data_IF_116343098991
#
_entry.id   IF_116343098991
#
_cell.length_a   1.000
_cell.length_b   1.000
_cell.length_c   1.000
_cell.angle_alpha   90.00
_cell.angle_beta   90.00
_cell.angle_gamma   90.00
#
_symmetry.space_group_name_H-M   'P 1'
#
loop_
_entity.id
_entity.type
_entity.pdbx_description
1 polymer ?
#
# COMPACT_ATOMS: atom_id res chain seq x y z
N UNK A 1 -33.92 -51.31 -17.25
CA UNK A 1 -32.77 -51.27 -16.63
C UNK A 1 -32.51 -51.19 -15.33
N UNK A 2 -33.36 -50.63 -14.25
CA UNK A 2 -33.17 -51.06 -12.73
C UNK A 2 -32.75 -51.84 -12.14
N UNK A 3 -32.90 -53.46 -12.39
CA UNK A 3 -32.50 -54.59 -11.86
C UNK A 3 -30.72 -54.78 -11.88
N UNK A 4 -30.04 -54.16 -12.20
CA UNK A 4 -29.05 -54.66 -11.87
C UNK A 4 -27.62 -54.01 -11.02
N UNK A 5 -27.55 -54.85 -10.08
CA UNK A 5 -26.54 -54.24 -9.01
C UNK A 5 -25.41 -53.14 -9.65
N UNK A 6 -24.77 -52.73 -9.21
CA UNK A 6 -23.54 -51.57 -9.61
C UNK A 6 -21.89 -52.80 -9.04
N UNK A 7 -21.35 -52.37 -9.62
CA UNK A 7 -20.12 -52.83 -9.52
C UNK A 7 -18.66 -52.01 -8.97
N UNK A 8 -18.32 -52.61 -7.93
CA UNK A 8 -17.92 -52.02 -7.01
C UNK A 8 -16.67 -51.25 -7.83
N UNK A 9 -16.91 -49.93 -7.92
CA UNK A 9 -16.05 -49.51 -9.17
C UNK A 9 -15.24 -48.10 -8.17
N UNK A 10 -13.54 -47.59 -8.01
CA UNK A 10 -12.83 -47.12 -6.82
C UNK A 10 -12.94 -45.68 -7.32
N UNK A 11 -12.69 -45.26 -9.01
CA UNK A 11 -13.04 -43.86 -9.51
C UNK A 11 -13.70 -43.80 -10.89
N UNK A 12 -13.86 -42.70 -11.49
CA UNK A 12 -14.39 -42.51 -12.68
C UNK A 12 -13.19 -41.73 -13.26
N UNK A 13 -12.76 -41.71 -14.23
CA UNK A 13 -11.81 -41.00 -15.34
C UNK A 13 -12.55 -40.46 -16.48
N UNK A 14 -12.06 -39.45 -17.32
CA UNK A 14 -12.62 -38.77 -18.52
C UNK A 14 -11.29 -38.17 -19.18
N UNK A 15 -11.31 -38.69 -20.64
CA UNK A 15 -10.54 -38.13 -21.31
C UNK A 15 -11.42 -37.09 -21.86
N UNK A 16 -10.78 -35.74 -22.62
CA UNK A 16 -11.21 -34.87 -23.28
C UNK A 16 -10.18 -34.08 -24.14
N UNK A 17 -10.85 -33.19 -25.08
CA UNK A 17 -9.79 -32.12 -25.40
C UNK A 17 -10.36 -30.81 -24.16
N UNK A 18 -8.95 -30.45 -23.66
CA UNK A 18 -8.82 -29.29 -23.29
C UNK A 18 -9.56 -27.80 -23.73
N UNK A 19 -10.28 -27.57 -22.91
CA UNK A 19 -11.53 -26.00 -23.46
C UNK A 19 -12.07 -25.58 -21.96
N UNK A 20 -11.97 -24.23 -21.48
CA UNK A 20 -12.54 -23.48 -20.77
C UNK A 20 -13.53 -24.17 -19.98
N UNK A 21 -14.98 -24.15 -21.35
CA UNK A 21 -16.52 -25.02 -20.76
C UNK A 21 -15.92 -26.27 -19.93
N UNK A 22 -15.55 -27.28 -20.79
CA UNK A 22 -15.11 -28.67 -20.24
C UNK A 22 -14.82 -28.66 -19.12
N UNK A 23 -13.46 -27.90 -18.94
CA UNK A 23 -12.50 -28.11 -17.42
C UNK A 23 -13.36 -27.58 -16.91
N UNK A 24 -14.11 -26.23 -16.86
CA UNK A 24 -15.05 -25.91 -15.35
C UNK A 24 -16.52 -26.76 -15.54
N UNK A 25 -16.72 -27.46 -16.08
CA UNK A 25 -18.06 -28.76 -16.16
C UNK A 25 -17.87 -29.84 -15.38
N UNK A 26 -16.01 -30.50 -15.57
CA UNK A 26 -16.11 -31.92 -15.21
C UNK A 26 -15.61 -31.40 -13.69
N UNK A 27 -14.91 -30.03 -13.68
CA UNK A 27 -14.39 -29.33 -11.94
C UNK A 27 -15.62 -29.18 -11.39
N UNK A 28 -16.45 -28.61 -11.75
CA UNK A 28 -18.08 -28.76 -11.07
C UNK A 28 -18.55 -30.04 -10.77
N UNK A 29 -18.11 -30.70 -11.65
CA UNK A 29 -18.66 -32.57 -10.65
C UNK A 29 -17.71 -33.25 -9.92
N UNK A 30 -16.84 -32.37 -9.55
CA UNK A 30 -16.20 -32.92 -8.59
C UNK A 30 -14.70 -33.57 -9.18
N UNK A 31 -14.38 -33.39 -10.41
CA UNK A 31 -13.40 -34.60 -11.20
C UNK A 31 -11.91 -33.18 -10.84
N UNK A 32 -10.78 -33.78 -10.67
CA UNK A 32 -9.45 -33.70 -10.68
C UNK A 32 -8.65 -33.91 -11.40
N UNK A 33 -7.78 -32.54 -12.19
CA UNK A 33 -6.85 -33.08 -13.60
C UNK A 33 -5.86 -33.48 -13.02
N UNK A 34 -5.59 -34.66 -13.49
CA UNK A 34 -4.12 -35.75 -13.35
C UNK A 34 -3.57 -35.56 -14.70
N UNK A 35 -3.20 -34.99 -15.42
CA UNK A 35 -2.79 -35.56 -16.85
C UNK A 35 -3.38 -34.47 -17.62
N UNK A 36 -2.22 -33.98 -18.33
CA UNK A 36 -2.68 -32.77 -20.20
C UNK A 36 -1.52 -33.31 -20.73
N UNK A 37 -1.86 -33.58 -21.83
CA UNK A 37 -0.65 -33.93 -22.94
C UNK A 37 -0.08 -32.65 -23.63
N UNK A 38 1.17 -32.56 -23.32
CA UNK A 38 2.03 -31.89 -24.15
C UNK A 38 1.83 -31.46 -25.94
N UNK A 39 2.01 -32.58 -26.43
CA UNK A 39 1.13 -32.23 -27.97
C UNK A 39 -0.08 -32.24 -28.07
N UNK A 40 -0.76 -30.88 -28.55
CA UNK A 40 -2.05 -30.43 -28.94
C UNK A 40 -2.49 -31.77 -30.10
N UNK A 41 -3.47 -32.05 -30.33
CA UNK A 41 -3.88 -33.02 -30.92
C UNK A 41 -4.20 -32.21 -32.97
N UNK A 42 -3.50 -32.33 -33.28
CA UNK A 42 -3.22 -31.59 -34.92
C UNK A 42 -4.69 -31.34 -35.78
N UNK A 43 -5.40 -32.31 -35.27
CA UNK A 43 -7.21 -31.72 -36.13
C UNK A 43 -7.89 -30.74 -35.08
N UNK A 44 -7.66 -30.94 -33.89
CA UNK A 44 -8.59 -30.12 -33.02
C UNK A 44 -7.77 -28.75 -32.62
N UNK A 45 -6.49 -28.84 -32.17
CA UNK A 45 -5.56 -27.83 -32.03
C UNK A 45 -5.48 -28.24 -30.05
N UNK A 46 -6.32 -29.07 -30.12
CA UNK A 46 -6.75 -29.12 -28.22
C UNK A 46 -5.95 -29.88 -27.74
N UNK A 47 -5.02 -29.93 -26.36
CA UNK A 47 -4.71 -30.48 -25.92
C UNK A 47 -5.33 -31.57 -24.56
N UNK A 48 -4.82 -33.12 -24.70
CA UNK A 48 -5.85 -34.02 -24.45
C UNK A 48 -5.59 -33.91 -22.70
N UNK A 49 -6.51 -33.61 -22.09
CA UNK A 49 -6.97 -33.93 -20.54
C UNK A 49 -7.70 -35.00 -19.90
N UNK A 50 -6.50 -35.27 -18.90
CA UNK A 50 -7.41 -36.61 -17.80
C UNK A 50 -7.61 -36.14 -16.86
N UNK A 51 -8.68 -35.71 -16.23
CA UNK A 51 -9.70 -35.46 -14.95
C UNK A 51 -9.76 -36.74 -14.93
N UNK A 52 -10.05 -37.31 -13.49
CA UNK A 52 -10.13 -38.37 -12.45
C UNK A 52 -10.99 -38.09 -10.90
N UNK A 53 -12.05 -38.56 -10.63
CA UNK A 53 -13.08 -38.37 -9.30
C UNK A 53 -13.31 -40.10 -8.86
N UNK A 54 -12.30 -39.75 -7.73
CA UNK A 54 -12.60 -41.20 -6.57
C UNK A 54 -13.97 -41.13 -6.09
N UNK A 55 -14.06 -42.36 -6.02
CA UNK A 55 -15.01 -42.92 -5.59
C UNK A 55 -15.24 -44.01 -3.79
N UNK A 56 -15.82 -43.47 -2.95
CA UNK A 56 -15.38 -43.67 -1.37
C UNK A 56 -16.32 -45.06 -1.58
N UNK A 57 -15.98 -45.84 -1.89
CA UNK A 57 -16.16 -47.53 -1.82
C UNK A 57 -14.92 -48.48 -1.14
N UNK A 58 -13.72 -48.05 -1.10
CA UNK A 58 -12.93 -49.03 -0.33
C UNK A 58 -12.54 -48.85 0.61
N UNK A 59 -12.14 -48.98 1.90
CA UNK A 59 -11.55 -48.73 3.18
C UNK A 59 -10.01 -48.32 2.94
N UNK A 60 -9.07 -49.25 2.22
CA UNK A 60 -7.66 -48.59 2.12
C UNK A 60 -7.76 -47.58 1.27
N UNK A 61 -8.42 -47.22 0.45
CA UNK A 61 -8.13 -46.38 -0.63
C UNK A 61 -8.28 -45.43 -0.60
N UNK A 62 -9.55 -45.28 0.69
CA UNK A 62 -10.35 -44.11 1.35
C UNK A 62 -9.53 -43.24 2.04
N UNK A 63 -8.42 -44.47 2.98
CA UNK A 63 -7.47 -43.65 3.85
C UNK A 63 -6.25 -43.47 3.15
N UNK A 64 -6.34 -43.73 1.96
CA UNK A 64 -4.65 -43.44 1.40
C UNK A 64 -5.65 -41.76 -0.12
N UNK A 65 -5.33 -40.45 0.60
CA UNK A 65 -5.46 -39.37 -0.28
C UNK A 65 -4.50 -39.40 -2.03
N UNK A 66 -4.90 -40.56 -1.80
CA UNK A 66 -3.78 -40.80 -3.27
C UNK A 66 -4.00 -39.42 -4.34
N UNK A 67 -4.91 -39.07 -4.81
CA UNK A 67 -5.30 -38.69 -5.71
C UNK A 67 -4.63 -36.74 -5.35
N UNK A 68 -5.06 -36.42 -4.09
CA UNK A 68 -4.23 -35.40 -3.73
C UNK A 68 -2.57 -35.11 -4.18
N UNK A 69 -2.11 -36.60 -3.99
CA UNK A 69 -0.43 -36.49 -3.96
C UNK A 69 -0.53 -36.10 -6.04
N UNK A 70 -0.64 -37.10 -6.60
CA UNK A 70 -1.12 -36.75 -8.37
C UNK A 70 -1.42 -35.62 -8.64
N UNK A 71 -1.96 -34.87 -7.95
CA UNK A 71 -2.66 -33.60 -8.15
C UNK A 71 -1.48 -32.54 -7.68
N UNK A 72 -0.99 -33.20 -6.56
CA UNK A 72 0.03 -32.47 -6.29
C UNK A 72 1.28 -32.28 -7.41
N UNK A 73 1.68 -33.60 -8.14
CA UNK A 73 2.61 -33.44 -8.54
C UNK A 73 2.18 -33.26 -10.19
N UNK A 74 1.21 -33.13 -10.48
CA UNK A 74 0.63 -32.74 -11.68
C UNK A 74 0.34 -31.11 -11.70
N UNK A 75 0.24 -30.48 -10.49
CA UNK A 75 0.65 -29.20 -10.44
C UNK A 75 1.86 -28.32 -10.73
N UNK A 76 2.87 -29.60 -10.17
CA UNK A 76 4.55 -29.51 -10.28
C UNK A 76 4.97 -29.04 -12.21
N UNK A 77 4.75 -30.46 -12.17
CA UNK A 77 4.63 -30.71 -13.90
C UNK A 77 4.22 -29.42 -14.52
N UNK A 78 2.69 -29.09 -14.36
CA UNK A 78 1.91 -27.96 -15.34
C UNK A 78 2.49 -27.26 -15.15
N UNK A 79 2.86 -26.52 -14.02
CA UNK A 79 4.00 -25.03 -13.57
C UNK A 79 5.08 -25.25 -14.53
N UNK A 80 6.23 -26.13 -14.76
CA UNK A 80 7.29 -26.31 -15.36
C UNK A 80 6.99 -26.39 -16.48
N UNK A 81 5.99 -27.14 -17.32
CA UNK A 81 5.53 -27.09 -18.54
C UNK A 81 4.43 -25.74 -19.27
N UNK A 82 4.70 -24.97 -18.37
CA UNK A 82 3.75 -23.60 -18.67
C UNK A 82 4.79 -22.80 -19.91
N UNK A 83 5.75 -22.33 -19.98
CA UNK A 83 6.73 -21.77 -20.57
C UNK A 83 6.78 -22.84 -22.14
N UNK A 84 6.82 -24.18 -21.92
CA UNK A 84 6.79 -24.71 -23.22
C UNK A 84 5.87 -25.20 -23.55
N UNK A 85 5.03 -26.36 -23.74
CA UNK A 85 4.29 -27.12 -24.97
C UNK A 85 2.67 -26.20 -24.48
N UNK A 86 2.53 -25.65 -23.25
CA UNK A 86 1.75 -24.60 -22.83
C UNK A 86 1.82 -23.28 -22.86
N UNK A 87 2.70 -22.80 -23.73
CA UNK A 87 2.67 -21.48 -24.28
C UNK A 87 1.32 -20.51 -24.15
N UNK A 88 1.16 -21.52 -25.86
CA UNK A 88 -0.17 -21.13 -26.46
C UNK A 88 -1.56 -21.73 -25.66
N UNK A 89 -1.47 -21.85 -24.61
CA UNK A 89 -2.58 -21.61 -23.96
C UNK A 89 -3.05 -20.79 -23.27
N UNK A 90 -5.13 -20.61 -23.54
CA UNK A 90 -5.43 -19.44 -23.72
C UNK A 90 -5.26 -18.86 -21.44
N UNK A 91 -4.75 -17.83 -21.44
CA UNK A 91 -4.50 -17.14 -19.96
C UNK A 91 -5.58 -17.55 -19.07
N UNK A 92 -6.91 -17.41 -19.30
CA UNK A 92 -7.73 -18.11 -18.33
C UNK A 92 -8.03 -19.30 -18.02
N UNK A 93 -7.97 -20.29 -18.77
CA UNK A 93 -7.86 -21.68 -18.96
C UNK A 93 -6.73 -22.34 -18.31
N UNK A 94 -5.38 -21.94 -18.48
CA UNK A 94 -4.20 -21.65 -17.78
C UNK A 94 -4.47 -21.51 -16.16
N UNK A 95 -4.89 -20.79 -16.10
CA UNK A 95 -5.24 -20.03 -14.69
C UNK A 95 -6.06 -20.75 -13.60
N UNK A 96 -7.43 -21.59 -14.65
CA UNK A 96 -8.25 -22.52 -13.98
C UNK A 96 -8.11 -23.38 -13.40
N UNK A 97 -6.80 -24.30 -14.28
CA UNK A 97 -6.61 -25.94 -14.55
C UNK A 97 -5.32 -25.84 -13.39
N UNK A 98 -4.43 -24.15 -13.08
CA UNK A 98 -3.69 -24.47 -11.91
C UNK A 98 -4.64 -24.37 -10.41
N UNK A 99 -5.19 -23.76 -10.47
CA UNK A 99 -6.83 -23.18 -9.44
C UNK A 99 -5.41 -23.01 -7.90
N UNK A 100 -5.19 -21.49 -8.58
CA UNK A 100 -4.97 -21.22 -7.24
C UNK A 100 -5.59 -21.44 -5.92
N UNK A 101 -5.41 -21.36 -4.74
CA UNK A 101 -6.04 -21.71 -3.72
C UNK A 101 -7.28 -20.29 -3.39
N UNK A 102 -8.11 -20.04 -2.98
CA UNK A 102 -9.06 -19.48 -2.04
C UNK A 102 -8.06 -18.58 -1.48
N UNK A 103 -7.46 -18.72 -0.64
CA UNK A 103 -6.99 -17.76 0.25
C UNK A 103 -6.25 -16.72 -0.26
N UNK A 104 -5.55 -17.02 -1.54
CA UNK A 104 -4.74 -16.49 -2.66
C UNK A 104 -5.23 -15.39 -3.33
N UNK A 105 -6.81 -15.31 -2.97
CA UNK A 105 -7.54 -14.49 -3.93
C UNK A 105 -8.09 -13.35 -3.24
N UNK A 106 -8.50 -12.82 -3.56
CA UNK A 106 -9.06 -11.48 -2.96
C UNK A 106 -10.46 -10.59 -3.07
N UNK A 107 -10.96 -11.26 -4.08
CA UNK A 107 -12.06 -11.10 -4.35
C UNK A 107 -13.10 -12.09 -4.31
N UNK A 108 -12.22 -13.09 -4.08
CA UNK A 108 -13.02 -14.97 -4.41
C UNK A 108 -13.25 -15.57 -3.13
N UNK A 109 -14.04 -14.60 -2.23
CA UNK A 109 -14.99 -15.18 -0.87
C UNK A 109 -15.98 -15.78 -1.34
N UNK A 110 -16.83 -16.40 -2.61
CA UNK A 110 -17.88 -17.05 -2.95
C UNK A 110 -17.47 -18.19 -2.46
N UNK A 111 -17.99 -18.90 -1.20
CA UNK A 111 -18.27 -20.13 -0.87
C UNK A 111 -17.19 -21.38 -1.33
N UNK A 112 -16.63 -21.47 -0.22
CA UNK A 112 -16.10 -22.77 0.00
C UNK A 112 -17.28 -23.85 -0.79
N UNK A 113 -17.39 -24.31 -1.87
CA UNK A 113 -18.06 -25.49 -2.22
C UNK A 113 -17.94 -26.40 -1.09
N UNK A 114 -18.80 -26.88 -0.02
CA UNK A 114 -18.92 -28.01 0.71
C UNK A 114 -18.07 -29.16 -0.41
N UNK A 115 -16.69 -29.23 -0.21
CA UNK A 115 -16.33 -30.42 -0.51
C UNK A 115 -16.98 -31.35 0.56
N UNK A 116 -17.51 -32.04 0.50
CA UNK A 116 -18.04 -33.11 1.70
C UNK A 116 -16.97 -34.04 1.79
N UNK A 117 -16.49 -33.01 2.57
CA UNK A 117 -15.34 -33.35 3.90
C UNK A 117 -16.52 -33.20 5.06
N UNK A 118 -17.57 -34.05 5.34
CA UNK A 118 -18.13 -34.14 6.48
C UNK A 118 -17.29 -35.40 7.33
N UNK A 119 -16.93 -35.48 8.59
CA UNK A 119 -16.57 -36.71 9.27
C UNK A 119 -14.74 -36.17 9.06
N UNK A 120 -14.18 -35.71 10.66
CA UNK A 120 -13.45 -36.14 11.60
C UNK A 120 -12.18 -36.80 10.63
N UNK A 121 -11.22 -35.82 10.62
CA UNK A 121 -9.62 -36.20 10.31
C UNK A 121 -8.85 -35.46 10.89
N UNK A 122 -8.56 -35.47 12.13
CA UNK A 122 -7.36 -35.32 13.05
C UNK A 122 -6.55 -35.79 12.66
N UNK A 123 -6.06 -36.56 11.25
CA UNK A 123 -5.07 -37.17 11.07
C UNK A 123 -4.27 -37.21 10.07
N UNK A 124 -4.54 -35.72 9.50
CA UNK A 124 -3.95 -35.23 8.15
C UNK A 124 -2.59 -34.96 8.72
N UNK A 125 -1.73 -35.58 9.29
CA UNK A 125 -0.36 -35.07 9.19
C UNK A 125 -0.45 -33.43 9.09
N UNK A 126 0.32 -32.65 9.69
CA UNK A 126 0.77 -31.08 9.71
C UNK A 126 2.22 -30.91 8.86
N UNK A 127 2.06 -31.03 7.30
CA UNK A 127 2.98 -31.05 6.66
C UNK A 127 3.39 -29.30 6.65
N UNK A 128 4.04 -28.80 7.60
CA UNK A 128 4.34 -28.00 8.16
C UNK A 128 4.67 -27.32 6.76
N UNK A 129 4.05 -26.17 6.63
CA UNK A 129 3.80 -25.76 5.09
C UNK A 129 4.77 -24.21 5.42
N UNK A 130 6.08 -24.88 5.09
CA UNK A 130 7.08 -23.97 5.09
C UNK A 130 7.07 -22.70 4.54
N UNK A 131 7.02 -21.74 5.40
CA UNK A 131 6.94 -19.98 5.01
C UNK A 131 7.80 -19.50 4.74
N UNK A 132 7.97 -18.74 3.47
CA UNK A 132 9.29 -18.51 3.37
C UNK A 132 9.80 -17.38 4.66
N UNK A 133 10.83 -18.15 5.03
CA UNK A 133 11.88 -16.75 6.23
C UNK A 133 12.73 -16.11 5.36
N UNK A 134 13.44 -15.06 6.47
CA UNK A 134 14.37 -14.52 5.96
C UNK A 134 15.93 -15.24 5.07
N UNK A 135 16.48 -16.22 5.69
CA UNK A 135 17.19 -16.75 5.11
C UNK A 135 16.91 -17.54 4.02
N UNK A 136 15.49 -18.02 3.33
CA UNK A 136 15.46 -18.43 1.81
C UNK A 136 15.04 -16.85 0.83
N UNK A 137 14.84 -15.84 1.29
CA UNK A 137 14.63 -14.70 0.65
C UNK A 137 15.82 -14.10 0.22
N UNK A 138 17.12 -14.11 1.46
CA UNK A 138 18.67 -13.65 1.03
C UNK A 138 19.07 -15.08 -0.10
N UNK A 139 19.09 -16.90 0.27
CA UNK A 139 19.08 -17.43 -0.91
C UNK A 139 18.45 -17.37 -2.36
N UNK A 140 17.27 -16.86 -2.41
CA UNK A 140 16.81 -16.60 -3.96
C UNK A 140 16.85 -15.22 -4.18
N UNK A 141 17.31 -13.88 -3.66
CA UNK A 141 17.35 -12.51 -4.37
C UNK A 141 18.53 -11.90 -3.66
N UNK A 142 19.74 -11.08 -4.44
CA UNK A 142 20.66 -10.54 -4.06
C UNK A 142 20.07 -9.12 -3.63
N UNK A 143 20.77 -8.36 -2.93
CA UNK A 143 21.09 -6.87 -2.17
C UNK A 143 20.45 -6.26 -3.34
N UNK A 144 21.23 -6.36 -4.71
CA UNK A 144 20.79 -5.86 -5.88
C UNK A 144 19.57 -5.89 -6.27
N UNK A 145 19.16 -6.83 -6.68
CA UNK A 145 17.68 -7.50 -6.97
C UNK A 145 16.67 -7.07 -5.94
N UNK A 146 16.68 -6.76 -4.32
CA UNK A 146 15.75 -6.24 -3.65
C UNK A 146 15.90 -4.44 -3.67
N UNK A 147 17.13 -3.70 -4.42
CA UNK A 147 17.75 -2.26 -4.38
C UNK A 147 16.63 -2.02 -5.51
N UNK A 148 16.69 -2.94 -6.68
CA UNK A 148 16.21 -2.92 -8.21
C UNK A 148 14.54 -2.86 -7.40
N UNK A 149 13.64 -3.93 -6.83
CA UNK A 149 12.47 -4.02 -6.39
C UNK A 149 11.74 -3.09 -5.97
N UNK A 150 12.63 -2.33 -5.21
CA UNK A 150 12.39 -1.24 -3.98
C UNK A 150 12.12 0.09 -5.11
N UNK A 151 12.93 -0.02 -5.99
CA UNK A 151 13.05 1.07 -6.83
C UNK A 151 12.12 1.02 -7.95
N UNK A 152 11.73 -0.07 -8.56
CA UNK A 152 10.39 -0.26 -9.39
C UNK A 152 9.45 -0.11 -8.33
N UNK A 153 9.20 -0.22 -7.33
CA UNK A 153 8.33 -0.06 -6.21
C UNK A 153 7.73 1.41 -6.33
N UNK A 154 8.46 2.48 -6.53
CA UNK A 154 8.47 3.72 -6.63
C UNK A 154 8.08 4.32 -7.85
N UNK A 155 7.89 3.80 -8.61
CA UNK A 155 7.58 3.69 -10.58
C UNK A 155 8.83 4.20 -10.74
N UNK A 156 9.52 4.49 -10.82
CA UNK A 156 11.04 4.90 -11.60
C UNK A 156 11.77 3.99 -12.33
N UNK A 157 11.53 2.93 -12.60
CA UNK A 157 12.27 2.06 -13.11
C UNK A 157 11.29 1.46 -14.10
N UNK A 158 11.09 0.52 -15.55
CA UNK A 158 10.21 -0.26 -16.19
C UNK A 158 10.17 -1.41 -15.69
N UNK A 159 8.81 -2.33 -16.20
CA UNK A 159 9.09 -4.11 -15.77
C UNK A 159 10.11 -4.49 -16.41
N UNK A 160 11.10 -4.49 -17.62
CA UNK A 160 11.79 -5.02 -18.35
C UNK A 160 12.89 -5.20 -17.37
N UNK A 161 13.35 -4.12 -16.58
CA UNK A 161 14.47 -4.32 -15.04
C UNK A 161 13.94 -5.00 -14.45
N UNK A 162 12.70 -5.77 -14.03
CA UNK A 162 12.83 -7.03 -12.95
C UNK A 162 11.86 -7.96 -13.59
N UNK A 163 12.20 -8.28 -14.67
CA UNK A 163 11.08 -9.26 -15.17
C UNK A 163 11.88 -10.95 -15.10
N UNK A 164 13.43 -10.67 -14.69
CA UNK A 164 13.95 -12.05 -14.06
C UNK A 164 13.49 -12.68 -12.71
N UNK A 165 12.95 -11.20 -12.12
CA UNK A 165 12.50 -12.01 -11.16
C UNK A 165 11.26 -12.24 -10.48
N UNK A 166 10.26 -11.97 -11.82
CA UNK A 166 8.64 -12.56 -11.74
C UNK A 166 8.67 -14.00 -11.71
N UNK A 167 9.50 -14.99 -12.64
CA UNK A 167 9.03 -16.09 -12.15
C UNK A 167 9.38 -16.90 -10.88
N UNK A 168 10.65 -16.36 -10.41
CA UNK A 168 10.85 -16.43 -8.61
C UNK A 168 9.57 -16.24 -7.91
N UNK A 169 8.86 -15.17 -8.18
CA UNK A 169 8.11 -14.63 -7.06
C UNK A 169 6.39 -15.10 -7.63
N UNK A 170 6.33 -15.69 -8.67
CA UNK A 170 5.16 -16.45 -9.41
C UNK A 170 5.14 -17.82 -9.02
N UNK A 171 6.48 -18.34 -8.86
CA UNK A 171 6.43 -19.69 -7.88
C UNK A 171 6.15 -19.76 -6.62
N UNK A 172 6.93 -18.61 -5.62
CA UNK A 172 5.78 -18.60 -4.38
C UNK A 172 4.83 -18.02 -3.99
N UNK A 173 4.21 -17.67 -4.86
CA UNK A 173 3.06 -16.93 -5.08
C UNK A 173 2.12 -18.42 -4.73
N UNK A 174 1.72 -18.85 -6.22
CA UNK A 174 1.37 -20.16 -6.53
C UNK A 174 1.60 -21.62 -5.72
N UNK A 175 2.75 -21.48 -5.33
CA UNK A 175 3.09 -22.72 -4.10
C UNK A 175 2.75 -22.38 -2.87
N UNK A 176 2.16 -21.22 -2.61
CA UNK A 176 1.56 -20.71 -1.20
C UNK A 176 2.72 -20.47 -0.22
N UNK A 177 3.45 -19.87 -0.22
CA UNK A 177 4.89 -19.81 0.37
C UNK A 177 4.50 -18.19 1.18
N UNK A 178 4.05 -17.61 0.45
CA UNK A 178 3.41 -16.35 1.69
C UNK A 178 1.96 -16.29 2.57
N UNK A 179 2.17 -17.77 3.20
CA UNK A 179 1.31 -18.08 4.33
C UNK A 179 -0.18 -17.49 4.01
N UNK A 180 -0.20 -17.09 2.94
CA UNK A 180 -2.12 -16.85 2.98
C UNK A 180 -1.83 -15.17 3.02
N UNK A 181 -0.67 -14.42 3.40
CA UNK A 181 -0.86 -13.11 3.82
C UNK A 181 -0.88 -12.29 2.44
N UNK A 182 -0.55 -12.83 1.66
CA UNK A 182 -0.69 -12.45 -0.03
C UNK A 182 -1.80 -12.68 -0.56
N UNK A 183 -2.93 -11.66 -0.98
CA UNK A 183 -3.94 -11.80 -2.00
C UNK A 183 -3.79 -10.86 -3.23
N UNK A 184 -3.91 -11.91 -3.98
CA UNK A 184 -4.22 -10.69 -5.59
C UNK A 184 -5.45 -11.25 -5.94
N UNK A 185 -5.53 -9.97 -7.22
CA UNK A 185 -7.36 -9.87 -7.63
C UNK A 185 -6.78 -11.53 -8.46
N UNK A 186 -7.78 -11.91 -9.19
CA UNK A 186 -7.95 -12.89 -10.27
C UNK A 186 -7.37 -12.17 -11.57
N UNK A 187 -7.58 -11.28 -11.89
CA UNK A 187 -6.81 -10.57 -13.54
C UNK A 187 -4.90 -10.26 -12.87
N UNK A 188 -4.94 -9.87 -11.94
CA UNK A 188 -3.78 -9.79 -10.95
C UNK A 188 -2.61 -10.91 -11.00
N UNK A 189 -3.29 -11.94 -10.61
CA UNK A 189 -2.92 -13.96 -10.74
C UNK A 189 -2.68 -13.90 -12.11
N UNK A 190 -4.09 -13.50 -13.00
CA UNK A 190 -3.43 -14.16 -14.25
C UNK A 190 -2.21 -13.18 -15.26
N UNK A 191 -1.87 -11.90 -14.66
CA UNK A 191 -0.75 -11.44 -15.51
C UNK A 191 0.56 -11.80 -14.74
N UNK A 192 0.47 -12.06 -13.49
CA UNK A 192 1.78 -12.86 -12.95
C UNK A 192 1.81 -14.47 -13.73
N UNK A 193 0.91 -15.05 -14.13
CA UNK A 193 1.03 -16.33 -14.35
C UNK A 193 1.51 -16.10 -15.50
N UNK A 194 0.93 -15.33 -16.59
CA UNK A 194 1.22 -15.50 -18.25
C UNK A 194 2.61 -14.91 -18.11
N UNK A 195 3.08 -13.41 -17.09
CA UNK A 195 4.70 -13.41 -17.57
C UNK A 195 5.37 -14.41 -16.94
N UNK A 196 5.48 -14.94 -15.56
CA UNK A 196 6.10 -15.41 -14.90
C UNK A 196 6.01 -16.94 -15.15
N UNK A 197 5.27 -17.70 -15.93
CA UNK A 197 5.16 -18.94 -16.04
C UNK A 197 4.70 -19.32 -17.67
N UNK A 198 4.21 -18.48 -18.38
CA UNK A 198 3.80 -18.55 -19.91
C UNK A 198 5.08 -17.84 -20.60
N UNK A 199 5.30 -17.04 -19.85
CA UNK A 199 6.43 -16.24 -20.88
C UNK A 199 5.68 -15.17 -21.88
N UNK A 200 5.06 -14.82 -21.41
CA UNK A 200 4.22 -14.32 -22.90
C UNK A 200 4.58 -12.71 -22.85
N UNK A 201 4.36 -12.03 -23.87
CA UNK A 201 4.52 -10.58 -23.74
C UNK A 201 3.50 -9.75 -23.15
N UNK A 202 3.67 -8.36 -22.52
CA UNK A 202 2.77 -7.51 -22.64
C UNK A 202 1.31 -7.33 -23.26
N UNK A 203 1.75 -7.35 -24.50
CA UNK A 203 0.93 -7.32 -26.26
C UNK A 203 0.08 -8.27 -26.30
N UNK A 204 0.53 -9.67 -26.18
CA UNK A 204 -0.10 -10.69 -26.23
C UNK A 204 -0.95 -10.80 -24.88
N UNK A 205 -0.79 -10.25 -23.54
CA UNK A 205 -1.19 -10.55 -22.54
C UNK A 205 -2.59 -9.62 -22.73
N UNK A 206 -2.48 -8.03 -23.14
CA UNK A 206 -3.34 -7.18 -23.39
C UNK A 206 -4.36 -7.88 -24.40
N UNK A 207 -4.14 -8.55 -25.63
CA UNK A 207 -5.29 -8.63 -26.73
C UNK A 207 -5.75 -9.90 -25.65
N UNK A 208 -5.25 -11.35 -25.05
CA UNK A 208 -6.35 -12.52 -24.66
C UNK A 208 -7.04 -12.00 -23.25
N UNK A 209 -6.72 -10.52 -22.81
CA UNK A 209 -7.28 -10.19 -21.08
C UNK A 209 -8.43 -9.53 -22.15
N UNK A 210 -8.38 -8.82 -23.50
CA UNK A 210 -8.88 -7.33 -24.02
C UNK A 210 -8.80 -6.12 -23.34
N UNK A 211 -7.66 -6.16 -21.91
CA UNK A 211 -7.38 -5.03 -21.65
C UNK A 211 -6.38 -3.82 -22.51
N UNK A 212 -6.49 -2.89 -21.98
CA UNK A 212 -5.26 -2.18 -22.70
C UNK A 212 -3.83 -2.23 -22.39
N UNK A 213 -3.06 -2.47 -22.79
CA UNK A 213 -1.34 -2.32 -22.50
C UNK A 213 -1.00 -1.78 -21.40
N UNK A 214 -1.16 -0.80 -21.27
CA UNK A 214 -0.73 0.16 -19.94
C UNK A 214 -1.85 -0.30 -18.51
N UNK A 215 -2.88 -0.75 -18.75
CA UNK A 215 -3.18 -1.69 -17.32
C UNK A 215 -2.74 -3.10 -17.04
N UNK A 216 -2.12 -3.68 -17.90
CA UNK A 216 -1.72 -5.00 -17.71
C UNK A 216 -0.58 -4.64 -16.84
N UNK A 217 0.46 -3.65 -17.36
CA UNK A 217 1.30 -3.25 -16.60
C UNK A 217 0.92 -2.70 -15.43
N UNK A 218 0.16 -1.51 -15.11
CA UNK A 218 -0.55 -1.34 -13.75
C UNK A 218 -1.10 -2.54 -12.94
N UNK A 219 -1.16 -3.72 -13.18
CA UNK A 219 -1.94 -4.96 -12.67
C UNK A 219 -0.48 -5.84 -12.03
N UNK A 220 0.52 -5.58 -12.75
CA UNK A 220 1.40 -6.04 -12.83
C UNK A 220 1.98 -5.74 -11.60
N UNK A 221 2.62 -4.16 -11.84
CA UNK A 221 3.10 -2.68 -10.75
C UNK A 221 2.18 -3.07 -9.18
N UNK A 222 1.25 -3.59 -9.29
CA UNK A 222 0.15 -3.99 -7.94
C UNK A 222 0.56 -4.78 -7.43
N UNK A 223 0.65 -5.80 -7.96
CA UNK A 223 0.81 -7.38 -7.70
C UNK A 223 2.39 -7.55 -7.04
N UNK A 224 3.53 -7.14 -8.07
CA UNK A 224 5.02 -6.89 -7.42
C UNK A 224 4.56 -5.91 -6.11
N UNK A 225 4.49 -4.58 -6.06
CA UNK A 225 4.47 -4.17 -5.01
C UNK A 225 3.64 -4.74 -3.85
N UNK A 226 2.38 -5.50 -3.61
CA UNK A 226 2.07 -6.60 -2.51
C UNK A 226 3.33 -7.16 -2.57
N UNK A 227 4.00 -8.18 -2.84
CA UNK A 227 4.89 -9.03 -2.57
C UNK A 227 6.12 -8.09 -2.36
N UNK A 228 6.87 -7.02 -2.51
CA UNK A 228 7.64 -6.45 -2.18
C UNK A 228 7.30 -6.14 -0.46
N UNK A 229 5.99 -5.19 -0.35
CA UNK A 229 5.81 -5.02 0.68
C UNK A 229 5.80 -6.18 2.02
N UNK A 230 5.34 -7.31 1.92
CA UNK A 230 5.49 -8.35 2.23
C UNK A 230 6.90 -8.74 2.78
N UNK A 231 8.44 -9.05 1.63
CA UNK A 231 9.48 -9.06 1.85
C UNK A 231 10.16 -7.97 2.60
N UNK A 232 9.91 -6.88 2.36
CA UNK A 232 10.20 -5.74 3.27
C UNK A 232 9.98 -5.90 5.01
N UNK A 233 8.63 -6.58 4.83
CA UNK A 233 8.01 -6.67 6.70
C UNK A 233 9.02 -7.66 6.90
N UNK A 234 9.57 -9.16 6.40
CA UNK A 234 9.67 -10.06 6.66
C UNK A 234 11.65 -10.04 7.16
N UNK A 235 12.13 -9.02 6.56
CA UNK A 235 13.47 -8.57 6.53
C UNK A 235 13.41 -7.70 7.32
N UNK A 236 12.05 -6.43 7.80
CA UNK A 236 12.37 -5.64 9.00
C UNK A 236 12.22 -6.41 10.28
N UNK A 237 11.53 -7.28 9.97
CA UNK A 237 11.07 -7.77 11.37
C UNK A 237 12.30 -9.17 11.76
N UNK A 238 12.95 -9.65 10.74
CA UNK A 238 14.27 -10.32 11.14
C UNK A 238 15.13 -9.39 11.64
N UNK A 239 15.66 -8.40 10.60
CA UNK A 239 16.33 -7.28 11.32
C UNK A 239 16.29 -6.91 12.94
N UNK A 240 15.20 -6.66 13.00
CA UNK A 240 14.27 -6.29 14.55
C UNK A 240 14.78 -7.20 15.44
N UNK A 241 14.54 -8.45 15.08
CA UNK A 241 15.18 -9.74 15.79
C UNK A 241 16.40 -10.07 16.07
N UNK A 242 17.55 -9.82 15.59
CA UNK A 242 18.38 -10.27 15.34
C UNK A 242 19.63 -8.58 15.94
N UNK A 243 18.99 -7.58 15.24
CA UNK A 243 20.01 -6.38 15.89
C UNK A 243 18.60 -6.21 16.87
N UNK A 244 18.15 -6.98 18.04
CA UNK A 244 18.19 -6.78 19.56
C UNK A 244 18.92 -5.87 19.93
N UNK A 245 18.80 -4.41 20.40
CA UNK A 245 19.39 -3.26 20.63
C UNK A 245 20.79 -3.73 21.75
N UNK A 246 21.99 -3.27 21.73
CA UNK A 246 22.95 -3.76 22.65
C UNK A 246 22.20 -2.94 23.81
N UNK A 247 21.40 -4.23 24.87
CA UNK A 247 21.16 -3.50 25.93
C UNK A 247 21.90 -3.22 26.91
N UNK A 248 21.66 -1.63 26.27
CA UNK A 248 22.57 -0.86 28.02
C UNK A 248 22.01 -1.10 28.81
N UNK A 249 22.66 -2.12 29.34
CA UNK A 249 22.77 -2.26 31.27
C UNK A 249 22.51 -0.90 31.54
N UNK A 250 21.54 -0.83 32.74
CA UNK A 250 21.87 0.61 33.64
C UNK A 250 23.23 0.40 34.51
N UNK A 251 23.57 -0.45 34.49
CA UNK A 251 24.74 -1.38 35.56
C UNK A 251 25.87 -0.73 34.65
N UNK A 252 26.31 0.56 35.62
CA UNK A 252 27.83 0.91 35.28
C UNK A 252 27.88 1.98 33.86
N UNK A 253 27.63 2.69 33.65
CA UNK A 253 28.08 3.84 33.09
C UNK A 253 28.83 4.47 34.24
N UNK A 254 30.09 4.04 34.81
CA UNK A 254 31.13 4.86 35.47
C UNK A 254 31.91 6.06 34.53
N UNK A 255 30.30 7.64 34.93
CA UNK A 255 31.09 8.54 34.59
C UNK A 255 32.25 8.86 35.61
N UNK A 256 33.12 9.17 35.16
CA UNK A 256 34.81 9.59 35.88
C UNK A 256 33.82 10.80 35.69
N UNK A 257 33.28 11.79 36.81
CA UNK A 257 32.72 13.38 36.84
C UNK A 257 33.89 14.06 36.96
N UNK A 258 34.74 14.47 35.85
CA UNK A 258 35.16 15.48 35.69
C UNK A 258 35.33 16.38 34.70
N UNK A 259 34.41 15.90 33.15
CA UNK A 259 34.79 16.44 32.20
C UNK A 259 33.49 16.42 31.71
N UNK A 260 31.83 17.24 32.07
CA UNK A 260 30.72 17.26 31.13
C UNK A 260 30.32 18.91 31.34
N UNK A 261 31.15 19.41 30.16
CA UNK A 261 30.64 21.07 30.12
C UNK A 261 29.33 21.75 29.80
N UNK A 262 28.57 20.70 29.74
CA UNK A 262 27.28 20.95 28.87
C UNK A 262 26.86 21.12 30.81
N UNK A 263 26.62 20.47 31.63
CA UNK A 263 25.82 20.34 33.06
C UNK A 263 26.71 22.03 33.49
N UNK A 264 27.69 21.79 33.33
CA UNK A 264 28.27 23.64 33.67
C UNK A 264 27.74 24.82 33.44
N UNK A 265 27.71 24.67 31.90
CA UNK A 265 27.38 25.26 30.91
C UNK A 265 25.79 26.18 31.68
N UNK A 266 24.87 24.71 32.08
CA UNK A 266 23.52 24.76 32.37
C UNK A 266 23.32 25.40 33.66
N UNK A 267 24.46 25.25 34.83
CA UNK A 267 24.30 25.49 36.23
C UNK A 267 24.80 26.75 35.82
N UNK A 268 25.35 27.54 34.91
CA UNK A 268 25.97 28.64 34.64
C UNK A 268 24.98 29.85 34.52
N UNK A 269 24.54 29.09 33.43
CA UNK A 269 23.06 30.04 32.71
C UNK A 269 22.31 30.17 33.45
N UNK A 270 21.81 29.37 35.01
CA UNK A 270 21.07 28.93 35.46
C UNK A 270 21.29 30.06 36.55
N UNK A 271 22.20 30.20 37.19
CA UNK A 271 23.03 31.29 38.17
C UNK A 271 23.28 32.64 37.60
N UNK A 272 23.25 32.64 36.08
CA UNK A 272 23.44 33.98 35.75
C UNK A 272 21.92 34.39 35.42
N UNK A 273 20.72 33.80 35.04
CA UNK A 273 19.39 34.46 35.33
C UNK A 273 19.21 34.69 36.52
N UNK A 274 19.45 34.10 37.45
CA UNK A 274 18.99 34.77 39.18
C UNK A 274 19.65 36.10 39.36
N UNK A 275 20.79 35.75 39.23
CA UNK A 275 21.43 37.41 39.23
C UNK A 275 21.38 38.28 39.06
N UNK A 276 20.85 38.22 37.43
CA UNK A 276 19.74 39.62 36.75
C UNK A 276 18.76 39.99 37.27
N UNK A 277 17.69 38.31 37.56
CA UNK A 277 16.87 38.61 37.83
C UNK A 277 16.77 39.51 39.44
N UNK A 278 17.46 39.36 40.32
CA UNK A 278 17.81 39.88 41.82
C UNK A 278 18.41 41.35 41.16
N UNK A 279 19.23 41.75 40.87
CA UNK A 279 19.68 43.08 39.99
C UNK A 279 19.00 43.60 39.20
N UNK A 280 17.60 43.79 38.70
CA UNK A 280 16.67 43.69 38.06
C UNK A 280 15.97 44.15 39.48
N UNK A 281 15.12 43.52 40.07
CA UNK A 281 14.37 43.59 41.35
C UNK A 281 14.88 44.90 42.11
N UNK A 282 16.35 44.64 42.26
CA UNK A 282 17.36 45.83 43.64
C UNK A 282 16.56 47.16 43.11
N UNK A 283 17.22 47.10 41.36
CA UNK A 283 17.14 48.30 40.41
C UNK A 283 15.90 49.06 40.22
N UNK A 284 14.81 47.86 40.19
CA UNK A 284 13.67 48.50 40.35
C UNK A 284 12.74 49.21 41.70
N UNK A 285 13.24 48.79 42.93
CA UNK A 285 13.66 49.18 43.89
C UNK A 285 14.21 50.04 44.37
N UNK A 286 15.33 50.52 43.84
CA UNK A 286 15.65 52.16 44.03
C UNK A 286 15.50 52.98 43.36
N UNK A 287 14.65 52.82 42.06
CA UNK A 287 13.88 53.46 41.26
C UNK A 287 12.91 54.04 41.67
N UNK A 288 12.24 53.39 42.97
CA UNK A 288 11.11 53.51 42.95
C UNK A 288 11.33 54.30 44.30
N UNK A 289 12.11 54.31 45.58
CA UNK A 289 13.07 55.11 46.15
C UNK A 289 13.15 56.35 46.00
N UNK A 290 13.74 56.64 44.45
CA UNK A 290 14.60 57.82 44.40
C UNK A 290 13.32 58.46 43.78
N UNK A 291 11.76 58.52 43.34
CA UNK A 291 10.96 58.46 42.69
C UNK A 291 9.86 59.18 44.27
N UNK A 292 10.72 59.16 45.60
CA UNK A 292 9.79 59.53 46.59
C UNK A 292 10.45 60.43 47.55
N UNK A 293 11.35 60.70 46.66
CA UNK A 293 12.27 62.15 47.06
C UNK A 293 12.71 62.87 46.12
N UNK A 294 11.51 63.55 45.30
CA UNK A 294 11.95 64.75 44.90
C UNK A 294 10.24 65.36 44.32
N UNK A 295 9.12 65.75 45.41
CA UNK A 295 8.00 66.77 44.57
C UNK A 295 8.91 67.93 45.45
N UNK A 296 9.42 68.88 44.06
CA UNK A 296 9.65 70.18 43.76
C UNK A 296 9.96 70.35 42.55
N UNK A 297 8.85 71.08 41.95
CA UNK A 297 9.30 72.53 41.19
C UNK A 297 9.30 72.21 39.44
N UNK A 298 8.88 72.57 38.80
CA UNK A 298 9.16 74.01 37.27
C UNK A 298 9.09 72.56 35.92
N UNK A 299 7.73 72.55 35.27
CA UNK A 299 7.60 73.64 34.02
C UNK A 299 8.97 73.42 33.14
N UNK A 300 8.69 72.57 32.27
CA UNK A 300 8.47 73.48 30.31
C UNK A 300 9.10 72.79 29.33
N UNK A 301 8.30 72.80 28.02
CA UNK A 301 8.55 73.07 26.89
C UNK A 301 8.85 71.91 26.21
N UNK A 302 7.49 71.66 25.23
CA UNK A 302 7.58 71.06 24.02
C UNK A 302 8.53 72.08 22.91
N UNK A 303 9.57 71.38 21.83
CA UNK A 303 9.12 72.29 20.00
C UNK A 303 9.19 71.00 19.21
N UNK A 304 8.14 71.38 18.74
CA UNK A 304 7.70 70.36 16.99
C UNK A 304 8.96 70.54 16.23
N UNK A 305 9.68 69.51 15.54
CA UNK A 305 9.39 70.14 14.02
C UNK A 305 9.69 69.03 12.93
N UNK A 306 8.42 68.24 12.82
CA UNK A 306 8.42 68.97 10.84
C UNK A 306 9.04 67.23 9.67
N UNK A 307 8.14 67.02 9.30
CA UNK A 307 7.69 66.11 7.89
C UNK A 307 8.33 65.82 7.23
N UNK A 308 8.21 64.58 6.09
CA UNK A 308 7.12 64.48 5.42
C UNK A 308 7.21 63.24 4.62
N UNK A 309 6.36 61.89 4.12
CA UNK A 309 6.00 61.72 3.34
C UNK A 309 6.37 60.02 3.02
N UNK A 310 5.05 58.83 2.74
CA UNK A 310 5.17 57.99 1.45
C UNK A 310 5.99 56.83 1.45
N UNK A 311 5.27 55.56 1.55
CA UNK A 311 5.82 54.63 0.88
C UNK A 311 5.75 53.25 1.27
N UNK A 312 4.34 52.16 1.59
CA UNK A 312 4.54 50.91 1.85
C UNK A 312 5.20 50.12 2.57
N UNK A 313 4.37 49.90 3.88
CA UNK A 313 4.23 48.78 4.96
C UNK A 313 4.13 47.79 4.57
N UNK A 314 5.09 46.44 4.37
CA UNK A 314 4.41 44.83 4.65
C UNK A 314 4.41 44.85 6.19
N UNK A 315 3.44 44.48 6.33
CA UNK A 315 2.69 43.86 7.59
C UNK A 315 2.87 42.07 7.66
N UNK A 316 4.19 42.15 8.12
CA UNK A 316 4.31 40.55 8.31
C UNK A 316 3.61 40.52 9.87
N UNK A 317 2.62 39.08 9.45
CA UNK A 317 1.49 38.77 10.62
C UNK A 317 2.55 37.66 11.68
N UNK A 318 2.46 37.90 12.85
CA UNK A 318 2.89 36.58 13.93
C UNK A 318 2.35 35.86 13.76
N UNK A 319 3.08 34.47 14.20
CA UNK A 319 2.17 32.98 13.53
C UNK A 319 1.10 32.62 15.28
N UNK A 320 -0.30 32.28 14.62
CA UNK A 320 -1.03 32.20 15.54
C UNK A 320 -0.95 30.88 16.53
N UNK A 321 -0.84 30.77 17.82
CA UNK A 321 -1.16 29.88 18.74
C UNK A 321 -2.76 29.81 18.75
N UNK A 322 -3.44 28.64 18.80
CA UNK A 322 -4.75 28.42 18.02
C UNK A 322 -5.57 28.26 19.72
N UNK A 323 -6.50 29.03 19.93
CA UNK A 323 -7.31 28.80 20.73
C UNK A 323 -8.83 27.88 20.20
N UNK A 324 -9.17 26.62 20.53
CA UNK A 324 -10.46 26.11 20.66
C UNK A 324 -11.38 27.48 21.29
N UNK A 325 -12.45 27.07 20.65
CA UNK A 325 -13.71 27.66 20.90
C UNK A 325 -13.80 29.56 21.27
N UNK A 326 -14.60 29.91 19.80
CA UNK A 326 -14.50 30.83 19.39
C UNK A 326 -15.77 31.21 19.14
N UNK A 327 -16.81 32.49 19.62
CA UNK A 327 -18.08 32.58 20.06
C UNK A 327 -18.54 33.03 18.32
N UNK A 328 -19.61 31.75 17.88
CA UNK A 328 -20.47 32.24 16.48
C UNK A 328 -20.91 33.52 15.88
N UNK A 329 -21.27 34.35 17.00
CA UNK A 329 -22.07 36.12 17.50
C UNK A 329 -21.09 36.96 16.42
N UNK A 330 -19.53 36.47 16.42
CA UNK A 330 -18.52 37.24 16.30
C UNK A 330 -18.21 37.58 14.48
N UNK A 331 -19.14 36.58 14.40
CA UNK A 331 -18.78 36.21 13.07
C UNK A 331 -20.34 37.29 11.69
N UNK A 332 -21.03 37.09 12.55
CA UNK A 332 -22.25 38.01 12.22
C UNK A 332 -22.27 38.95 12.00
N UNK A 333 -21.40 40.14 13.60
CA UNK A 333 -20.90 41.48 13.59
C UNK A 333 -19.91 41.87 12.49
N UNK A 334 -19.01 40.76 11.96
CA UNK A 334 -17.97 40.92 10.87
C UNK A 334 -18.76 40.90 9.75
N UNK A 335 -19.36 40.30 9.35
CA UNK A 335 -20.09 39.97 8.26
C UNK A 335 -21.15 41.63 7.56
N UNK A 336 -21.55 42.00 8.73
CA UNK A 336 -22.92 42.98 8.85
C UNK A 336 -21.63 44.22 8.75
N UNK A 337 -20.43 44.21 9.32
CA UNK A 337 -19.32 45.30 9.27
C UNK A 337 -19.00 45.30 7.56
N UNK A 338 -18.98 44.41 6.58
CA UNK A 338 -19.01 43.98 5.45
C UNK A 338 -19.86 44.41 4.03
N UNK A 339 -21.00 44.71 5.22
CA UNK A 339 -22.45 44.76 4.14
C UNK A 339 -23.20 44.00 3.47
N UNK A 340 -22.75 42.37 3.90
CA UNK A 340 -23.75 41.00 3.71
C UNK A 340 -24.05 40.54 4.64
N UNK A 341 -26.06 41.16 4.44
CA UNK A 341 -26.91 40.38 5.05
C UNK A 341 -27.07 39.03 5.34
N UNK A 342 -26.98 38.59 6.82
CA UNK A 342 -26.54 37.24 7.21
C UNK A 342 -27.80 36.34 7.08
N UNK A 343 -29.04 37.47 6.85
CA UNK A 343 -30.14 36.06 6.39
C UNK A 343 -30.11 35.77 5.03
N UNK A 344 -29.45 36.29 4.19
CA UNK A 344 -29.26 35.97 3.08
C UNK A 344 -29.33 34.29 2.45
N UNK A 345 -30.09 33.89 1.20
CA UNK A 345 -30.40 32.10 1.06
C UNK A 345 -28.97 31.68 0.65
N UNK A 346 -28.06 32.92 0.53
CA UNK A 346 -26.40 32.26 0.16
C UNK A 346 -25.27 32.26 1.56
N UNK A 347 -25.77 32.41 2.71
CA UNK A 347 -24.73 32.42 3.85
C UNK A 347 -24.58 30.77 4.43
N UNK A 348 -23.40 30.68 4.56
CA UNK A 348 -23.36 29.46 5.11
C UNK A 348 -24.53 29.06 6.32
N UNK A 349 -24.90 28.13 6.72
CA UNK A 349 -25.57 28.01 7.84
C UNK A 349 -25.37 26.39 8.39
N UNK A 350 -24.81 26.02 9.37
CA UNK A 350 -23.88 24.97 9.79
C UNK A 350 -25.42 24.05 9.94
N UNK A 351 -26.38 24.35 9.98
CA UNK A 351 -27.92 23.59 10.38
C UNK A 351 -28.36 22.68 9.75
N UNK A 352 -28.26 22.66 7.83
CA UNK A 352 -29.25 21.91 7.66
C UNK A 352 -28.82 20.19 7.06
N UNK A 353 -29.74 19.59 8.35
CA UNK A 353 -29.63 18.07 7.57
C UNK A 353 -29.95 17.83 6.35
N UNK A 354 -29.57 17.13 5.82
CA UNK A 354 -30.05 16.32 4.46
C UNK A 354 -31.24 15.72 4.47
N UNK A 355 -32.01 15.76 3.96
CA UNK A 355 -32.84 14.64 3.39
C UNK A 355 -33.22 14.59 2.27
N UNK A 356 -33.28 13.68 1.63
CA UNK A 356 -33.63 12.82 0.00
C UNK A 356 -32.85 13.32 -1.36
N UNK A 357 -32.42 12.22 -1.72
CA UNK A 357 -31.74 12.39 -3.16
C UNK A 357 -32.28 13.03 -4.09
N UNK A 358 -31.42 13.83 -4.85
CA UNK A 358 -31.32 14.13 -6.11
C UNK A 358 -30.12 14.78 -6.46
N UNK A 359 -29.50 14.11 -7.28
CA UNK A 359 -27.96 14.81 -7.47
C UNK A 359 -28.21 16.54 -8.03
N UNK A 360 -28.06 18.03 -7.65
CA UNK A 360 -27.84 18.59 -7.77
C UNK A 360 -26.44 18.93 -7.91
N UNK A 361 -26.01 19.12 -9.39
CA UNK A 361 -24.58 19.34 -9.43
C UNK A 361 -24.32 21.09 -8.62
N UNK A 362 -23.66 21.03 -7.97
CA UNK A 362 -23.10 22.19 -6.77
C UNK A 362 -21.99 23.57 -8.08
N UNK A 363 -22.95 24.06 -8.46
CA UNK A 363 -22.72 24.84 -8.94
C UNK A 363 -21.62 26.40 -7.99
N UNK A 364 -20.02 25.90 -8.52
CA UNK A 364 -19.40 26.60 -7.13
C UNK A 364 -19.54 28.22 -7.40
N UNK A 365 -19.03 28.96 -6.44
CA UNK A 365 -19.71 30.39 -6.52
C UNK A 365 -18.53 31.11 -7.13
N UNK A 366 -19.02 32.17 -8.17
CA UNK A 366 -17.87 32.97 -9.01
C UNK A 366 -16.66 33.09 -7.88
N UNK A 367 -16.68 33.62 -6.75
CA UNK A 367 -15.77 34.23 -5.97
C UNK A 367 -14.24 32.80 -5.92
N UNK A 368 -14.98 31.88 -5.92
CA UNK A 368 -14.28 30.59 -5.59
C UNK A 368 -13.17 30.12 -6.83
N UNK A 369 -14.09 30.44 -8.33
CA UNK A 369 -13.67 30.40 -9.22
C UNK A 369 -12.36 31.54 -9.89
N UNK A 370 -12.75 32.52 -9.17
CA UNK A 370 -11.53 33.76 -9.59
C UNK A 370 -10.68 33.55 -8.91
N UNK A 371 -10.26 33.01 -7.12
CA UNK A 371 -9.88 32.68 -5.88
C UNK A 371 -8.84 31.46 -6.99
N UNK A 372 -9.06 30.30 -7.79
CA UNK A 372 -8.50 29.51 -8.67
C UNK A 372 -7.58 30.04 -9.61
N UNK A 373 -8.55 31.10 -10.35
CA UNK A 373 -7.70 31.35 -11.40
C UNK A 373 -6.84 32.46 -11.34
N UNK A 374 -6.87 33.30 -9.86
CA UNK A 374 -5.56 34.37 -9.17
C UNK A 374 -4.63 32.90 -8.62
N UNK A 375 -5.09 32.08 -8.29
CA UNK A 375 -4.10 30.68 -7.41
C UNK A 375 -2.94 30.31 -8.81
N UNK A 376 -3.62 30.17 -9.89
CA UNK A 376 -3.03 29.73 -11.05
C UNK A 376 -2.20 30.80 -11.32
N UNK A 377 -2.76 31.72 -12.00
CA UNK A 377 -1.68 32.84 -12.33
C UNK A 377 -0.57 32.98 -11.60
N UNK A 378 -0.54 32.82 -10.50
CA UNK A 378 0.62 33.25 -9.32
C UNK A 378 1.27 31.74 -9.30
N UNK A 379 1.10 30.43 -9.17
CA UNK A 379 1.73 29.77 -9.72
C UNK A 379 2.47 29.14 -11.35
N UNK A 380 2.00 30.11 -12.10
CA UNK A 380 2.33 30.26 -13.47
C UNK A 380 3.70 31.30 -12.95
N UNK A 381 3.56 32.53 -12.56
CA UNK A 381 4.72 33.62 -12.15
C UNK A 381 5.59 33.02 -11.37
N UNK A 382 5.49 31.96 -10.14
CA UNK A 382 6.77 31.39 -9.75
C UNK A 382 7.34 30.69 -10.57
N UNK A 383 6.88 29.85 -11.38
CA UNK A 383 7.58 28.92 -12.57
C UNK A 383 8.26 29.88 -13.45
N UNK A 384 8.32 30.56 -14.09
CA UNK A 384 8.80 31.75 -14.74
C UNK A 384 10.08 32.45 -14.33
N UNK A 385 9.65 32.79 -13.06
CA UNK A 385 10.45 33.31 -12.07
C UNK A 385 11.98 31.83 -11.64
N UNK A 386 11.68 31.06 -11.72
CA UNK A 386 12.15 29.93 -11.03
C UNK A 386 13.45 29.73 -12.18
N UNK A 387 12.59 29.67 -13.94
CA UNK A 387 13.11 29.69 -14.88
C UNK A 387 13.93 30.44 -15.21
N UNK A 388 14.04 31.79 -14.92
CA UNK A 388 14.86 32.89 -15.02
C UNK A 388 15.87 32.22 -14.20
N UNK A 389 15.90 32.13 -13.19
CA UNK A 389 16.93 31.95 -12.76
C UNK A 389 18.05 31.07 -12.55
N UNK A 390 17.12 29.94 -13.03
CA UNK A 390 18.33 28.79 -13.56
C UNK A 390 18.99 29.08 -14.62
N UNK A 391 18.55 29.96 -15.56
CA UNK A 391 19.44 30.34 -16.78
C UNK A 391 20.27 31.72 -16.70
N UNK A 392 20.10 32.30 -15.84
CA UNK A 392 21.25 32.63 -15.58
C UNK A 392 22.26 32.51 -14.53
N UNK A 393 22.04 31.11 -13.95
CA UNK A 393 23.79 30.63 -13.14
C UNK A 393 24.41 30.16 -14.33
N UNK A 394 23.75 29.57 -15.60
CA UNK A 394 24.69 28.59 -16.43
C UNK A 394 24.87 29.84 -17.77
N UNK A 395 25.48 31.10 -17.16
CA UNK A 395 25.88 32.01 -18.41
C UNK A 395 26.96 32.46 -17.52
#
# INVERSE_FOLDING_TARGET
VSERTPEKLHWLGVSYGLTLNLFKFWKRNAFSAVYIRQRANEVTGEHSCVMVRPLHNHEVLDKVQWIDSFCVDFKRRFQSLMAYAFQQLDLITALSVLDPKPSLLENNRMVAAPTLRSGDDDGAQQRQKKVIGYVDIMAMFSDWDLKRLQTYQKNLIDYNLIMDMIPKFCALFFNDKFGGELQLNYTQCAVLLAIGFQHKNVEQISTELNVIRQQTISMLNKAIRKIYALLDKIIKTHVESTQALPQLNPSEVRTNTMFDPMKKLSAELKQIGYKKKKQEELESTKLVAAAAQQDAEEELLVPDTVSIKVGERLVTMPKKENPSNIDPQSFKEHDRAHGINPSSRYHWNKNKKNNSGQKQKKRESKILEVFKKEKKKHKTKLRKHKEEYFVSERS
#
